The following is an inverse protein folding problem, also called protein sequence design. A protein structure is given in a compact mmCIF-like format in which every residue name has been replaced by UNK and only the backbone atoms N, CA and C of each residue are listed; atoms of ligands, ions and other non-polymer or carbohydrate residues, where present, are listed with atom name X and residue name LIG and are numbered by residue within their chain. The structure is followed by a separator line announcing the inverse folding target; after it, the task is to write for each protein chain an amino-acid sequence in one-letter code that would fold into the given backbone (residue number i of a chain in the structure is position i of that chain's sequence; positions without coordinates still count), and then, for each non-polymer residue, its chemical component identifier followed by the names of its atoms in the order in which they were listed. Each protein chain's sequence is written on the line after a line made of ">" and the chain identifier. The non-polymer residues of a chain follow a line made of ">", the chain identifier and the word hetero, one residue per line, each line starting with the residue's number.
data_IF_511311522062
#
_entry.id   IF_511311522062
#
_cell.length_a   1.000
_cell.length_b   1.000
_cell.length_c   1.000
_cell.angle_alpha   90.00
_cell.angle_beta   90.00
_cell.angle_gamma   90.00
#
_symmetry.space_group_name_H-M   'P 1'
#
loop_
_entity.id
_entity.type
_entity.pdbx_description
1 polymer ?
#
# COMPACT_ATOMS: atom_id res chain seq x y z
N UNK A 1 51.61 -10.52 25.81
CA UNK A 1 51.04 -9.98 25.96
C UNK A 1 50.20 -9.92 24.83
N UNK A 2 50.20 -9.72 24.82
CA UNK A 2 49.01 -9.06 24.37
C UNK A 2 48.36 -9.01 23.71
N UNK A 3 47.53 -9.31 23.03
CA UNK A 3 46.72 -8.87 23.02
C UNK A 3 46.27 -9.16 22.47
N UNK A 4 45.48 -8.73 22.50
CA UNK A 4 44.23 -8.46 22.00
C UNK A 4 43.42 -7.92 21.81
N UNK A 5 43.68 -7.73 21.61
CA UNK A 5 42.67 -6.42 21.21
C UNK A 5 41.55 -6.23 19.90
N UNK A 6 41.78 -6.51 19.68
CA UNK A 6 41.10 -6.58 19.01
C UNK A 6 40.05 -6.27 18.50
N UNK A 7 39.10 -6.82 18.25
CA UNK A 7 38.33 -7.12 18.04
C UNK A 7 37.31 -6.20 18.17
N UNK A 8 37.11 -5.82 18.00
CA UNK A 8 35.71 -5.02 17.96
C UNK A 8 35.90 -4.69 17.06
N UNK A 9 36.42 -4.43 16.07
CA UNK A 9 35.57 -3.78 15.03
C UNK A 9 34.40 -4.59 14.26
N UNK A 10 34.53 -5.74 14.46
CA UNK A 10 32.98 -5.75 13.75
C UNK A 10 31.43 -5.07 13.83
N UNK A 11 30.77 -4.57 14.99
CA UNK A 11 30.06 -4.20 15.31
C UNK A 11 29.69 -2.95 14.01
N UNK A 12 30.38 -2.44 13.89
CA UNK A 12 30.30 -0.82 13.72
C UNK A 12 29.95 -1.23 11.91
N UNK A 13 29.89 -2.21 11.43
CA UNK A 13 28.91 -2.54 9.82
C UNK A 13 27.76 -2.30 10.24
N UNK A 14 26.95 -3.17 11.79
CA UNK A 14 25.93 -2.98 11.24
C UNK A 14 24.96 -1.97 11.41
N UNK A 15 25.74 -0.42 11.48
CA UNK A 15 24.62 0.50 11.78
C UNK A 15 24.78 1.54 10.21
N UNK A 16 24.56 0.83 9.41
CA UNK A 16 24.20 1.13 7.77
C UNK A 16 22.91 1.54 8.50
N UNK A 17 22.32 2.97 7.68
CA UNK A 17 20.86 3.80 8.23
C UNK A 17 20.03 3.24 7.26
N UNK A 18 19.47 3.09 7.88
CA UNK A 18 18.00 2.77 7.24
C UNK A 18 16.89 3.14 6.26
N UNK A 19 17.67 4.07 5.92
CA UNK A 19 17.42 4.91 5.25
C UNK A 19 17.94 4.88 3.48
N UNK A 20 18.87 4.23 3.97
CA UNK A 20 19.66 3.76 2.58
C UNK A 20 18.57 2.11 2.36
N UNK A 21 17.87 1.65 2.45
CA UNK A 21 17.16 0.69 2.60
C UNK A 21 15.71 0.69 1.90
N UNK A 22 15.54 1.87 1.51
CA UNK A 22 13.91 2.27 1.56
C UNK A 22 13.83 2.02 -0.05
N UNK A 23 13.36 1.62 -0.69
CA UNK A 23 13.32 1.34 -2.46
C UNK A 23 12.65 2.20 -3.39
N UNK A 24 13.43 2.36 -3.91
CA UNK A 24 13.04 3.80 -4.93
C UNK A 24 11.73 3.24 -6.03
N UNK A 25 11.13 2.12 -6.00
CA UNK A 25 10.28 1.68 -6.44
C UNK A 25 9.21 0.83 -5.25
N UNK A 26 8.31 0.26 -5.61
CA UNK A 26 7.64 -0.79 -4.83
C UNK A 26 6.79 -1.54 -6.24
N UNK A 27 6.03 -2.89 -5.88
CA UNK A 27 5.47 -3.30 -6.61
C UNK A 27 3.93 -3.33 -6.18
N UNK A 28 3.59 -3.89 -7.49
CA UNK A 28 2.00 -3.57 -7.40
C UNK A 28 1.16 -4.53 -6.89
N UNK A 29 0.71 -4.61 -6.18
CA UNK A 29 -0.24 -4.94 -5.15
C UNK A 29 -1.07 -6.15 -5.42
N UNK A 30 -1.72 -5.79 -6.85
CA UNK A 30 -2.49 -7.24 -7.43
C UNK A 30 -1.96 -7.57 -9.22
N UNK A 31 -2.42 -8.68 -9.10
CA UNK A 31 -1.29 -9.18 -10.48
C UNK A 31 -1.68 -8.44 -11.83
N UNK A 32 -2.90 -7.75 -11.55
CA UNK A 32 -3.21 -7.07 -12.98
C UNK A 32 -2.94 -5.58 -12.77
N UNK A 33 -2.50 -4.81 -13.85
CA UNK A 33 -2.36 -3.54 -13.78
C UNK A 33 -2.99 -2.65 -14.70
N UNK A 34 -4.58 -2.95 -14.98
CA UNK A 34 -5.22 -2.30 -15.41
C UNK A 34 -5.53 -1.13 -15.02
N UNK A 35 -5.44 0.80 -14.79
CA UNK A 35 -5.92 1.42 -14.15
C UNK A 35 -7.44 1.98 -14.67
N UNK A 36 -8.14 1.65 -13.68
CA UNK A 36 -9.52 1.82 -14.18
C UNK A 36 -9.96 3.36 -13.70
N UNK A 37 -9.31 3.90 -12.47
CA UNK A 37 -9.43 5.71 -12.47
C UNK A 37 -8.04 5.57 -11.97
N UNK A 38 -7.72 7.29 -12.31
CA UNK A 38 -6.22 7.28 -11.77
C UNK A 38 -6.14 8.15 -10.60
N UNK A 39 -5.15 8.91 -10.40
CA UNK A 39 -5.42 9.68 -9.21
C UNK A 39 -5.52 11.06 -10.37
N UNK A 40 -6.97 12.03 -8.98
CA UNK A 40 -6.81 13.12 -9.68
C UNK A 40 -5.92 14.31 -9.43
N UNK A 41 -5.57 14.24 -8.52
CA UNK A 41 -4.67 15.48 -8.13
C UNK A 41 -5.31 17.14 -7.55
N UNK A 42 -6.48 16.40 -6.72
CA UNK A 42 -7.39 17.23 -6.41
C UNK A 42 -8.66 17.62 -7.69
N UNK A 43 -8.13 17.27 -8.65
CA UNK A 43 -9.46 17.64 -9.89
C UNK A 43 -10.36 16.83 -9.19
N UNK A 44 -11.77 17.37 -9.43
CA UNK A 44 -13.12 16.52 -9.46
C UNK A 44 -12.97 15.29 -10.08
N UNK A 45 -13.51 14.37 -9.96
CA UNK A 45 -14.04 13.49 -11.16
C UNK A 45 -14.96 12.97 -11.05
N UNK A 46 -16.07 12.42 -12.38
CA UNK A 46 -17.18 11.76 -11.75
C UNK A 46 -17.09 10.44 -11.16
N UNK A 47 -17.74 10.18 -9.93
CA UNK A 47 -18.05 8.99 -9.45
C UNK A 47 -19.46 8.70 -9.67
N UNK A 48 -19.13 7.69 -10.83
CA UNK A 48 -20.86 6.39 -11.47
C UNK A 48 -21.34 5.95 -10.16
N UNK A 49 -20.68 5.75 -8.96
CA UNK A 49 -21.56 4.80 -7.92
C UNK A 49 -22.19 6.40 -6.86
N UNK A 50 -21.76 6.89 -6.51
CA UNK A 50 -22.78 8.00 -5.93
C UNK A 50 -23.16 9.14 -6.62
N UNK A 51 -22.89 9.48 -8.47
CA UNK A 51 -23.30 9.97 -9.10
C UNK A 51 -23.37 11.74 -9.01
N UNK A 52 -22.02 11.78 -8.42
CA UNK A 52 -21.35 13.15 -7.78
C UNK A 52 -20.05 13.66 -8.29
N UNK A 53 -19.68 14.48 -8.45
CA UNK A 53 -17.88 15.12 -8.86
C UNK A 53 -17.52 14.82 -7.42
N UNK A 54 -16.44 14.20 -7.25
CA UNK A 54 -15.58 14.21 -6.10
C UNK A 54 -13.44 14.12 -6.86
N UNK A 55 -12.72 14.19 -5.38
CA UNK A 55 -11.43 13.57 -6.05
C UNK A 55 -11.36 12.39 -5.88
N UNK A 56 -10.44 11.90 -6.43
CA UNK A 56 -10.08 10.48 -6.30
C UNK A 56 -8.14 10.72 -6.06
N UNK A 57 -8.25 10.50 -4.60
CA UNK A 57 -6.91 10.41 -4.11
C UNK A 57 -6.02 9.62 -4.23
N UNK A 58 -6.26 8.28 -4.54
CA UNK A 58 -6.33 7.32 -5.13
C UNK A 58 -6.20 6.79 -6.47
N UNK A 59 -5.80 4.94 -6.99
CA UNK A 59 -5.69 4.66 -7.38
C UNK A 59 -6.46 3.29 -7.62
N UNK A 60 -6.68 3.07 -8.97
CA UNK A 60 -7.87 2.13 -8.80
C UNK A 60 -7.18 1.24 -9.97
N UNK A 61 -7.03 -0.08 -9.63
CA UNK A 61 -6.15 -1.34 -10.18
C UNK A 61 -7.39 -2.17 -10.62
N UNK A 62 -7.53 -2.68 -11.83
CA UNK A 62 -8.43 -3.69 -11.95
C UNK A 62 -8.05 -5.09 -11.72
N UNK A 63 -9.05 -5.91 -10.89
CA UNK A 63 -8.60 -6.96 -10.40
C UNK A 63 -10.10 -7.84 -10.29
N UNK A 64 -9.98 -8.92 -10.08
CA UNK A 64 -11.15 -10.09 -9.60
C UNK A 64 -11.31 -10.33 -8.50
N UNK A 65 -12.98 -10.42 -8.20
CA UNK A 65 -13.02 -10.76 -6.49
C UNK A 65 -12.54 -11.50 -5.98
N UNK A 66 -12.08 -12.07 -5.09
CA UNK A 66 -11.51 -13.10 -4.73
C UNK A 66 -10.08 -12.86 -4.90
N UNK A 67 -9.41 -12.06 -5.49
CA UNK A 67 -8.24 -12.18 -6.23
C UNK A 67 -6.95 -11.49 -5.11
N UNK A 68 -5.61 -12.52 -4.62
CA UNK A 68 -4.69 -11.95 -3.97
C UNK A 68 -4.75 -10.62 -3.78
N UNK A 69 -4.27 -9.89 -2.83
CA UNK A 69 -4.01 -8.69 -2.53
C UNK A 69 -2.15 -8.63 -1.59
N UNK A 70 -1.15 -8.08 -2.26
CA UNK A 70 0.08 -8.45 -1.51
C UNK A 70 0.49 -7.35 -1.11
N UNK A 71 0.95 -6.88 -0.24
CA UNK A 71 2.13 -6.14 0.54
C UNK A 71 2.75 -5.23 -0.94
N UNK A 72 2.72 -4.29 -1.16
CA UNK A 72 3.88 -3.55 -2.65
C UNK A 72 4.94 -3.75 -1.82
N UNK A 73 6.02 -3.74 -0.61
CA UNK A 73 6.98 -4.01 -0.27
C UNK A 73 6.63 -4.27 1.23
N UNK A 74 8.19 -4.50 1.69
CA UNK A 74 7.83 -4.41 3.48
C UNK A 74 7.57 -2.75 4.43
N UNK A 75 6.61 -3.91 5.10
CA UNK A 75 6.69 -2.66 6.21
C UNK A 75 6.30 -2.74 7.30
N UNK A 76 5.60 -2.17 7.94
CA UNK A 76 4.29 -1.76 9.19
C UNK A 76 3.29 -1.86 9.79
N UNK A 77 1.95 -2.44 9.54
CA UNK A 77 1.09 -1.79 10.08
C UNK A 77 0.68 -0.98 11.08
N UNK A 78 -0.07 -0.05 10.33
CA UNK A 78 -0.70 1.05 11.19
C UNK A 78 -1.86 0.92 11.90
N UNK A 79 -2.84 0.10 11.00
CA UNK A 79 -4.32 0.46 11.03
C UNK A 79 -5.21 -0.63 10.55
N UNK A 80 -6.27 -0.99 10.91
CA UNK A 80 -6.76 -2.31 10.59
C UNK A 80 -8.45 -1.74 10.68
N UNK A 81 -9.34 -1.56 10.00
CA UNK A 81 -10.64 -1.15 10.01
C UNK A 81 -11.58 -1.16 9.03
N UNK A 82 -12.48 -1.40 9.30
CA UNK A 82 -14.16 -1.79 8.10
C UNK A 82 -14.57 -0.14 8.31
N UNK A 83 -14.61 0.56 7.11
CA UNK A 83 -15.24 1.89 6.36
C UNK A 83 -16.31 2.03 5.66
N UNK A 84 -17.42 2.42 6.05
CA UNK A 84 -18.68 2.68 5.27
C UNK A 84 -18.38 2.68 4.00
N UNK A 85 -17.28 3.41 3.66
CA UNK A 85 -17.07 3.80 2.04
C UNK A 85 -16.22 3.35 1.10
N UNK A 86 -15.07 2.69 2.13
CA UNK A 86 -14.03 1.77 1.69
C UNK A 86 -13.79 0.80 1.68
N UNK A 87 -14.85 -0.40 2.56
CA UNK A 87 -14.87 -1.34 2.66
C UNK A 87 -14.06 -1.80 3.58
N UNK A 88 -13.32 -2.95 4.07
CA UNK A 88 -12.20 -3.19 4.95
C UNK A 88 -11.09 -2.54 4.06
N UNK A 89 -9.84 -1.66 4.96
CA UNK A 89 -8.81 -1.06 4.90
C UNK A 89 -7.89 -1.61 5.86
N UNK A 90 -6.94 -1.70 5.17
CA UNK A 90 -5.66 -2.18 5.87
C UNK A 90 -4.29 -1.06 5.56
N UNK A 91 -3.85 -0.48 6.36
CA UNK A 91 -3.39 0.68 6.11
C UNK A 91 -2.11 0.17 6.69
N UNK A 92 -0.70 0.38 5.98
CA UNK A 92 0.62 0.00 6.33
C UNK A 92 1.62 0.95 5.73
N UNK A 93 2.39 1.21 6.85
CA UNK A 93 4.11 2.00 6.61
C UNK A 93 4.86 1.28 5.48
N UNK A 94 5.19 2.10 4.78
CA UNK A 94 6.17 1.46 3.83
C UNK A 94 7.33 2.21 3.44
N UNK A 95 8.27 2.39 4.39
CA UNK A 95 9.63 2.84 4.66
C UNK A 95 8.82 4.61 4.62
N UNK A 96 8.70 5.58 4.04
CA UNK A 96 8.03 6.93 3.95
C UNK A 96 6.82 7.33 3.71
N UNK A 97 5.91 6.11 3.00
CA UNK A 97 4.82 6.01 2.23
C UNK A 97 3.49 5.61 3.82
N UNK A 98 2.68 6.26 3.83
CA UNK A 98 1.75 5.51 3.89
C UNK A 98 0.79 5.04 3.60
N UNK A 99 0.60 3.68 3.18
CA UNK A 99 0.00 3.14 2.57
C UNK A 99 -1.95 2.52 2.66
N UNK A 100 -3.01 2.60 2.15
CA UNK A 100 -4.00 2.34 2.22
C UNK A 100 -4.49 1.52 1.67
N UNK A 101 -4.67 -0.09 1.59
CA UNK A 101 -5.48 -1.12 0.73
C UNK A 101 -7.10 -1.22 0.92
N UNK A 102 -7.67 -0.81 0.02
CA UNK A 102 -9.02 -0.47 0.29
C UNK A 102 -10.17 -1.57 -0.12
N UNK A 103 -11.23 -1.74 0.30
CA UNK A 103 -11.69 -3.28 -0.64
C UNK A 103 -11.68 -3.92 -0.32
N UNK A 104 -10.70 -4.58 0.80
CA UNK A 104 -10.76 -5.97 1.11
C UNK A 104 -11.74 -6.90 1.73
N UNK A 105 -11.81 -8.07 1.12
CA UNK A 105 -13.08 -8.90 1.58
C UNK A 105 -13.58 -8.83 3.00
N UNK A 106 -12.11 -9.23 3.60
CA UNK A 106 -12.85 -9.16 5.46
C UNK A 106 -11.57 -8.48 5.86
N UNK A 107 -12.25 -8.11 7.06
CA UNK A 107 -11.08 -7.29 7.96
C UNK A 107 -9.70 -7.72 8.04
N UNK A 108 -8.54 -7.12 7.67
CA UNK A 108 -7.48 -8.10 8.12
C UNK A 108 -7.20 -8.21 9.58
N UNK A 109 -6.66 -9.34 10.24
CA UNK A 109 -5.93 -9.62 11.35
C UNK A 109 -5.02 -9.33 11.83
N UNK A 110 -3.98 -8.57 10.96
CA UNK A 110 -2.92 -7.82 11.50
C UNK A 110 -3.39 -6.67 11.98
N UNK A 111 -2.49 -6.47 13.28
CA UNK A 111 -2.77 -5.17 14.27
C UNK A 111 -1.48 -4.48 14.11
N UNK A 112 -1.91 -3.13 14.54
CA UNK A 112 -1.02 -2.05 14.36
C UNK A 112 0.90 -2.48 14.68
N UNK A 113 1.64 -1.88 14.70
CA UNK A 113 2.55 -3.24 14.88
C UNK A 113 3.39 -4.14 14.22
N UNK A 114 2.54 -4.64 13.89
CA UNK A 114 2.79 -6.38 13.33
C UNK A 114 3.80 -5.32 11.51
N UNK A 115 4.50 -6.70 11.41
CA UNK A 115 5.37 -6.57 9.92
C UNK A 115 5.05 -7.15 9.01
N UNK A 116 5.42 -6.65 7.73
CA UNK A 116 4.98 -7.47 6.75
C UNK A 116 6.37 -7.46 5.65
N UNK A 117 6.30 -8.42 5.10
CA UNK A 117 7.16 -8.44 3.69
C UNK A 117 6.63 -8.17 2.13
N UNK A 118 7.97 -7.83 1.45
CA UNK A 118 7.50 -7.63 0.39
C UNK A 118 6.61 -8.68 -0.42
N UNK A 119 5.44 -8.63 -0.86
CA UNK A 119 4.80 -9.64 -1.73
C UNK A 119 4.24 -10.69 -1.06
N UNK A 120 4.20 -10.57 0.41
CA UNK A 120 3.20 -11.17 1.70
C UNK A 120 1.83 -10.73 1.51
N UNK A 121 0.93 -11.57 1.00
CA UNK A 121 -0.24 -11.74 1.09
C UNK A 121 -1.29 -11.54 2.47
N UNK A 122 -2.11 -9.91 2.26
CA UNK A 122 -2.62 -9.04 3.48
C UNK A 122 -3.87 -9.46 2.77
N UNK A 123 -4.34 -9.81 1.94
CA UNK A 123 -6.02 -10.48 1.57
C UNK A 123 -6.74 -10.54 0.29
N UNK A 124 -7.08 -10.60 -0.05
CA UNK A 124 -7.96 -10.39 -0.99
C UNK A 124 -9.35 -9.58 -1.65
N UNK A 125 -9.34 -9.25 -2.76
CA UNK A 125 -10.13 -8.08 -3.43
C UNK A 125 -11.76 -8.22 -3.02
N UNK A 126 -12.03 -7.82 -2.48
CA UNK A 126 -13.56 -7.78 -2.22
C UNK A 126 -14.60 -6.16 -2.84
N UNK A 127 -15.26 -5.21 -2.37
CA UNK A 127 -16.04 -4.44 -2.43
C UNK A 127 -15.73 -3.32 -1.77
N UNK A 128 -15.48 -2.53 -2.73
CA UNK A 128 -15.99 -0.76 -2.53
C UNK A 128 -17.03 -0.20 -2.61
N UNK A 129 -17.82 0.32 -1.41
CA UNK A 129 -18.97 0.59 -1.67
C UNK A 129 -19.11 1.97 -2.21
N UNK A 130 -18.13 2.86 -2.68
CA UNK A 130 -18.48 4.00 -2.94
C UNK A 130 -17.83 4.16 -4.19
N UNK A 131 -17.40 3.01 -4.35
CA UNK A 131 -16.82 2.65 -6.13
C UNK A 131 -17.51 1.19 -6.43
N UNK A 132 -18.88 1.05 -6.31
CA UNK A 132 -19.55 -0.38 -6.46
C UNK A 132 -19.58 -0.65 -7.92
N UNK A 133 -20.04 0.80 -8.60
CA UNK A 133 -20.61 0.21 -9.87
C UNK A 133 -19.32 0.03 -11.13
N UNK A 134 -18.20 0.31 -10.51
CA UNK A 134 -16.90 0.34 -11.38
C UNK A 134 -16.69 -1.14 -11.27
N UNK A 135 -17.32 -2.23 -10.49
CA UNK A 135 -16.86 -3.44 -11.03
C UNK A 135 -15.67 -3.80 -9.63
N UNK A 136 -15.14 -5.20 -9.37
CA UNK A 136 -14.10 -5.44 -8.93
C UNK A 136 -12.86 -5.25 -9.19
N UNK A 137 -12.09 -4.09 -8.58
CA UNK A 137 -10.93 -3.13 -8.17
C UNK A 137 -10.50 -3.40 -6.61
N UNK A 138 -9.14 -3.13 -6.82
CA UNK A 138 -8.27 -2.46 -5.76
C UNK A 138 -8.85 -1.44 -6.05
N UNK A 139 -8.28 -0.20 -4.80
CA UNK A 139 -8.23 1.20 -4.26
C UNK A 139 -7.05 0.97 -3.56
N UNK A 140 -6.04 1.86 -3.94
CA UNK A 140 -4.76 1.80 -3.11
C UNK A 140 -4.90 3.77 -2.93
N UNK A 141 -4.71 3.70 -1.96
CA UNK A 141 -4.19 5.49 -1.76
C UNK A 141 -2.37 5.34 -1.05
N UNK A 142 -2.09 6.55 -1.68
CA UNK A 142 -0.72 6.73 -0.79
C UNK A 142 -0.43 8.28 -0.33
N UNK A 143 -0.04 8.29 0.85
CA UNK A 143 -0.08 9.30 1.45
C UNK A 143 1.68 9.89 1.76
N UNK A 144 2.78 10.98 1.26
CA UNK A 144 3.89 11.13 1.99
C UNK A 144 3.79 12.16 2.77
N UNK A 145 4.44 11.97 3.83
CA UNK A 145 4.53 14.01 4.59
C UNK A 145 3.04 14.46 4.91
N UNK A 146 2.01 13.40 5.01
CA UNK A 146 0.79 14.31 5.02
C UNK A 146 -0.34 14.59 3.77
N UNK A 147 0.55 14.20 2.37
CA UNK A 147 -0.20 14.47 1.31
C UNK A 147 -0.03 13.41 0.51
N UNK A 148 -1.18 13.46 -0.54
CA UNK A 148 -1.61 12.60 -1.30
C UNK A 148 -0.75 12.35 -2.56
N UNK A 149 -0.61 11.54 -2.81
CA UNK A 149 0.61 10.98 -3.92
C UNK A 149 0.08 10.12 -4.79
N UNK A 150 0.12 10.37 -6.29
CA UNK A 150 0.12 9.59 -7.17
C UNK A 150 0.53 7.99 -7.08
N UNK A 151 -0.14 7.12 -6.82
CA UNK A 151 0.91 6.08 -6.66
C UNK A 151 1.43 5.54 -8.16
N UNK A 152 0.95 5.63 -9.29
CA UNK A 152 1.74 5.14 -10.14
C UNK A 152 3.22 5.70 -10.12
N UNK A 153 3.67 6.90 -9.46
CA UNK A 153 5.09 7.60 -9.48
C UNK A 153 5.57 6.40 -8.71
N UNK A 154 5.35 5.71 -7.62
CA UNK A 154 5.62 4.98 -6.55
C UNK A 154 5.60 3.15 -6.92
N UNK A 155 4.54 3.04 -7.91
CA UNK A 155 4.54 1.25 -8.43
C UNK A 155 5.18 1.45 -9.72
N UNK A 156 6.15 0.03 -9.81
CA UNK A 156 6.31 -0.48 -11.11
C UNK A 156 6.27 -1.82 -11.23
N UNK A 157 6.31 -2.17 -12.25
CA UNK A 157 6.02 -3.25 -12.81
C UNK A 157 7.33 -4.29 -12.20
N UNK A 158 7.23 -5.64 -11.86
CA UNK A 158 8.12 -6.51 -11.31
C UNK A 158 8.52 -6.71 -12.97
N UNK A 159 9.92 -6.46 -12.91
CA UNK A 159 10.55 -6.70 -14.14
C UNK A 159 10.93 -8.09 -14.96
#
# INVERSE_FOLDING_TARGET
>A
STSSEETVSSEIVSEQPVESQVPEYYNYPVAGQEILNGFSNGDPVYNMTMDDWRTHDGLDIGAEKGQNVMSIGAGTVVDSYEDIMWGNVLVIQHGDIEVRYCGLTDKSLLAAGDTVEDGQILGTVGTIPIEEKLGAHLHIQMKKEGVWIDPTRVLKEAA
#
